data_IF_856033458922
#
_entry.id   IF_856033458922
#
_cell.length_a   1.000
_cell.length_b   1.000
_cell.length_c   1.000
_cell.angle_alpha   90.00
_cell.angle_beta   90.00
_cell.angle_gamma   90.00
#
_symmetry.space_group_name_H-M   'P 1'
#
loop_
_entity.id
_entity.type
_entity.pdbx_description
1 polymer ?
#
# COMPACT_ATOMS: atom_id res chain seq x y z
N UNK A 1 33.64 -31.13 -19.81
CA UNK A 1 32.84 -30.21 -20.08
C UNK A 1 32.57 -29.10 -18.92
N UNK A 2 32.74 -28.12 -18.32
CA UNK A 2 33.16 -27.38 -17.35
C UNK A 2 32.32 -25.89 -18.14
N UNK A 3 30.86 -26.12 -17.81
CA UNK A 3 30.42 -24.75 -17.22
C UNK A 3 30.61 -23.39 -16.23
N UNK A 4 30.92 -22.21 -17.02
CA UNK A 4 31.27 -21.60 -15.86
C UNK A 4 30.73 -20.69 -14.89
N UNK A 5 31.17 -21.10 -13.67
CA UNK A 5 30.24 -20.44 -12.42
C UNK A 5 29.72 -19.15 -12.46
N UNK A 6 29.86 -18.44 -12.95
CA UNK A 6 29.73 -17.02 -13.51
C UNK A 6 28.03 -16.55 -13.96
N UNK A 7 27.13 -17.57 -14.40
CA UNK A 7 25.91 -17.16 -14.91
C UNK A 7 25.23 -16.77 -13.84
N UNK A 8 24.92 -17.58 -12.59
CA UNK A 8 23.88 -17.96 -12.12
C UNK A 8 23.27 -16.71 -11.08
N UNK A 9 24.51 -15.39 -11.18
CA UNK A 9 24.12 -14.64 -9.93
C UNK A 9 23.56 -13.39 -10.57
N UNK A 10 24.02 -13.51 -12.36
CA UNK A 10 23.60 -12.04 -13.16
C UNK A 10 21.63 -12.52 -13.26
N UNK A 11 21.64 -13.91 -13.79
CA UNK A 11 20.19 -13.99 -14.31
C UNK A 11 18.94 -14.00 -12.58
N UNK A 12 19.27 -14.31 -11.50
CA UNK A 12 18.56 -13.95 -10.14
C UNK A 12 18.68 -12.16 -10.36
N UNK A 13 19.33 -11.26 -10.32
CA UNK A 13 19.46 -10.30 -10.04
C UNK A 13 18.20 -9.33 -11.53
N UNK A 14 18.73 -9.71 -12.57
CA UNK A 14 17.46 -9.48 -13.51
C UNK A 14 15.93 -10.10 -13.24
N UNK A 15 15.94 -10.83 -12.77
CA UNK A 15 14.49 -11.17 -12.48
C UNK A 15 14.15 -10.67 -11.42
N UNK A 16 14.45 -10.68 -10.08
CA UNK A 16 14.23 -9.35 -9.13
C UNK A 16 14.19 -8.27 -9.10
N UNK A 17 15.07 -7.55 -10.78
CA UNK A 17 14.29 -5.91 -10.96
C UNK A 17 13.45 -6.05 -11.46
N UNK A 18 13.46 -6.74 -12.93
CA UNK A 18 11.85 -6.97 -13.42
C UNK A 18 10.59 -7.62 -12.52
N UNK A 19 10.60 -7.99 -11.62
CA UNK A 19 9.32 -7.74 -10.76
C UNK A 19 8.78 -6.59 -9.61
N UNK A 20 9.98 -6.36 -9.32
CA UNK A 20 9.72 -5.18 -8.37
C UNK A 20 9.62 -3.96 -9.44
N UNK A 21 9.96 -4.10 -10.86
CA UNK A 21 9.28 -2.68 -11.94
C UNK A 21 8.14 -2.99 -11.98
N UNK A 22 7.34 -3.60 -11.84
CA UNK A 22 5.91 -4.33 -12.19
C UNK A 22 4.91 -4.10 -10.99
N UNK A 23 5.47 -3.80 -9.87
CA UNK A 23 4.53 -3.81 -8.62
C UNK A 23 5.00 -2.31 -7.80
N UNK A 24 6.01 -1.20 -8.34
CA UNK A 24 6.03 -0.03 -7.41
C UNK A 24 6.34 1.22 -7.93
N UNK A 25 6.84 1.29 -9.42
CA UNK A 25 6.42 2.84 -9.92
C UNK A 25 8.14 3.35 -9.74
N UNK A 26 8.37 4.90 -10.06
CA UNK A 26 9.69 5.10 -10.19
C UNK A 26 10.29 5.57 -8.91
N UNK A 27 9.39 5.78 -8.24
CA UNK A 27 9.96 6.62 -6.75
C UNK A 27 10.36 5.58 -5.72
N UNK A 28 10.18 3.85 -6.13
CA UNK A 28 10.75 3.11 -5.36
C UNK A 28 11.54 2.37 -6.10
N UNK A 29 12.28 2.85 -6.85
CA UNK A 29 13.55 2.58 -7.63
C UNK A 29 14.65 2.79 -7.26
N UNK A 30 14.97 4.12 -7.02
CA UNK A 30 15.87 4.58 -6.04
C UNK A 30 16.36 3.99 -5.08
N UNK A 31 15.00 3.61 -4.27
CA UNK A 31 15.41 3.04 -2.95
C UNK A 31 15.77 1.32 -2.78
N UNK A 32 15.46 0.76 -4.17
CA UNK A 32 15.29 -0.64 -3.94
C UNK A 32 16.53 -0.80 -4.83
N UNK A 33 17.44 -0.33 -5.61
CA UNK A 33 18.51 0.10 -6.39
C UNK A 33 19.70 0.18 -5.62
N UNK A 34 19.47 1.30 -4.80
CA UNK A 34 20.19 1.68 -3.36
C UNK A 34 20.76 0.44 -2.29
N UNK A 35 19.46 -0.07 -2.30
CA UNK A 35 19.47 -1.54 -0.98
C UNK A 35 20.11 -2.63 -1.85
N UNK A 36 19.55 -2.62 -2.97
CA UNK A 36 19.94 -4.22 -3.58
C UNK A 36 21.55 -4.09 -4.27
N UNK A 37 22.16 -2.32 -4.35
CA UNK A 37 23.83 -2.36 -4.78
C UNK A 37 24.53 -2.68 -3.29
N UNK A 38 23.97 -1.81 -2.20
CA UNK A 38 24.74 -2.10 -0.91
C UNK A 38 24.81 -3.51 -0.26
N UNK A 39 23.86 -4.12 -0.56
CA UNK A 39 23.83 -5.75 -0.46
C UNK A 39 24.57 -6.76 -1.02
N UNK A 40 24.91 -6.22 -2.19
CA UNK A 40 25.73 -7.02 -3.13
C UNK A 40 27.21 -6.60 -2.91
N UNK A 41 27.52 -5.88 -2.35
CA UNK A 41 28.67 -4.98 -1.71
C UNK A 41 29.45 -5.60 -1.34
N UNK A 42 28.54 -5.33 0.09
CA UNK A 42 28.63 -6.09 1.52
C UNK A 42 28.92 -7.84 1.58
N UNK A 43 27.88 -8.51 0.38
CA UNK A 43 28.13 -10.25 0.51
C UNK A 43 29.75 -10.56 -0.32
N UNK A 44 29.73 -9.42 -1.33
CA UNK A 44 31.36 -9.65 -2.44
C UNK A 44 32.86 -9.48 -1.38
N UNK A 45 32.18 -8.33 -0.59
CA UNK A 45 33.42 -8.07 0.52
C UNK A 45 33.60 -9.37 1.45
N UNK A 46 32.71 -10.06 1.85
CA UNK A 46 33.17 -10.86 2.90
C UNK A 46 33.06 -12.23 2.26
N UNK A 47 32.91 -12.70 1.16
CA UNK A 47 33.05 -13.89 0.13
C UNK A 47 34.62 -13.65 -0.26
N UNK A 48 35.15 -12.01 -0.62
CA UNK A 48 36.46 -11.64 -0.89
C UNK A 48 37.45 -12.45 -0.10
N UNK A 49 37.23 -11.77 1.48
CA UNK A 49 37.90 -11.51 2.81
C UNK A 49 37.83 -13.08 2.89
N UNK A 50 36.49 -13.98 3.26
CA UNK A 50 36.71 -15.09 3.11
C UNK A 50 37.86 -16.31 2.32
N UNK A 51 37.94 -16.02 1.22
CA UNK A 51 38.73 -16.32 -0.02
C UNK A 51 39.96 -15.97 0.41
N UNK A 52 40.28 -14.96 0.81
CA UNK A 52 41.57 -14.55 1.16
C UNK A 52 42.23 -15.05 2.22
N UNK A 53 41.12 -15.45 3.56
CA UNK A 53 41.66 -16.64 4.19
C UNK A 53 42.00 -17.88 4.01
N UNK A 54 41.10 -18.60 2.91
CA UNK A 54 41.27 -19.47 2.87
C UNK A 54 42.49 -20.19 2.09
N UNK A 55 42.27 -18.96 1.22
CA UNK A 55 44.01 -18.82 0.43
C UNK A 55 45.57 -18.87 1.55
N UNK A 56 44.93 -17.90 2.28
CA UNK A 56 46.14 -17.71 3.43
C UNK A 56 46.27 -18.89 3.89
N UNK A 57 45.24 -19.87 4.50
CA UNK A 57 45.41 -20.77 5.51
C UNK A 57 46.29 -22.43 4.06
N UNK A 58 45.92 -21.99 2.78
CA UNK A 58 46.14 -23.53 1.70
C UNK A 58 47.62 -22.89 1.59
N UNK A 59 47.93 -21.57 1.45
CA UNK A 59 49.74 -21.60 1.19
C UNK A 59 50.33 -21.70 2.39
N UNK A 60 49.74 -21.80 3.80
CA UNK A 60 50.19 -22.33 4.71
C UNK A 60 50.46 -23.51 5.14
N UNK A 61 49.63 -24.29 4.17
CA UNK A 61 49.59 -25.98 4.29
C UNK A 61 50.34 -26.75 2.67
N UNK A 62 50.75 -25.82 1.99
CA UNK A 62 51.63 -26.51 0.77
C UNK A 62 53.40 -25.43 1.23
N UNK A 63 53.56 -24.77 2.14
CA UNK A 63 54.80 -24.13 2.93
C UNK A 63 55.37 -25.49 3.69
N UNK A 64 54.52 -26.27 4.25
CA UNK A 64 55.00 -27.82 5.36
C UNK A 64 55.40 -28.32 4.40
N UNK A 65 56.84 -28.98 4.66
CA UNK A 65 57.50 -29.94 3.77
C UNK A 65 56.77 -31.62 4.72
N UNK A 66 56.29 -32.41 4.16
CA UNK A 66 55.41 -34.00 4.15
C UNK A 66 56.19 -34.87 5.31
N UNK A 67 56.77 -34.46 6.00
CA UNK A 67 57.59 -35.10 7.26
C UNK A 67 57.75 -34.09 8.77
N UNK A 68 56.18 -33.00 8.61
CA UNK A 68 56.39 -32.37 10.11
C UNK A 68 55.62 -33.74 11.01
N UNK A 69 56.27 -33.96 12.17
CA UNK A 69 55.40 -35.21 12.92
C UNK A 69 54.33 -34.78 13.56
N UNK A 70 53.41 -35.45 14.22
CA UNK A 70 52.28 -35.43 14.96
C UNK A 70 52.25 -35.36 16.28
N UNK A 71 51.27 -34.14 16.60
CA UNK A 71 50.93 -33.44 17.94
C UNK A 71 50.93 -34.34 18.93
N UNK A 72 51.11 -35.96 18.89
CA UNK A 72 50.58 -36.72 20.00
C UNK A 72 51.76 -37.25 20.39
N UNK A 73 53.00 -36.74 19.83
CA UNK A 73 53.90 -38.19 20.05
C UNK A 73 54.87 -37.15 20.96
N UNK A 74 54.74 -36.37 22.13
CA UNK A 74 55.72 -35.05 22.89
C UNK A 74 56.00 -36.11 24.23
N UNK A 75 55.96 -36.95 24.52
CA UNK A 75 56.60 -37.94 25.47
C UNK A 75 57.55 -38.44 25.99
N UNK A 76 59.22 -38.13 24.89
CA UNK A 76 60.65 -38.12 25.59
C UNK A 76 60.94 -36.88 24.60
N UNK A 77 61.35 -36.29 25.98
CA UNK A 77 62.49 -35.14 26.22
C UNK A 77 63.76 -35.82 25.72
N UNK A 78 64.85 -35.69 24.87
CA UNK A 78 66.21 -35.75 24.32
C UNK A 78 66.85 -35.07 25.59
N UNK A 79 67.25 -35.69 26.41
CA UNK A 79 68.47 -35.55 27.12
C UNK A 79 69.32 -34.51 26.07
N UNK A 80 68.75 -33.20 26.65
CA UNK A 80 70.28 -32.03 26.49
C UNK A 80 71.37 -32.57 26.08
N UNK A 81 72.39 -32.34 25.21
CA UNK A 81 73.69 -32.96 25.59
C UNK A 81 74.45 -31.76 26.77
N UNK A 82 75.25 -32.48 27.45
CA UNK A 82 75.79 -31.99 28.90
C UNK A 82 76.73 -30.90 28.40
N UNK A 83 76.50 -29.38 28.27
CA UNK A 83 77.32 -28.72 28.14
C UNK A 83 77.86 -28.30 29.45
N UNK A 84 78.48 -29.15 29.94
CA UNK A 84 79.32 -28.83 30.82
C UNK A 84 80.01 -27.48 30.39
N UNK A 85 80.05 -26.28 31.34
CA UNK A 85 80.64 -24.98 30.93
C UNK A 85 82.29 -25.27 31.57
N UNK A 86 83.15 -24.84 30.78
CA UNK A 86 84.38 -25.39 30.98
C UNK A 86 84.64 -24.36 32.34
N UNK A 87 84.60 -25.39 33.42
CA UNK A 87 85.42 -24.25 34.91
C UNK A 87 87.00 -24.35 34.97
N UNK A 88 87.36 -23.53 33.72
CA UNK A 88 88.89 -23.26 33.71
C UNK A 88 89.29 -21.57 33.50
N UNK A 89 89.72 -20.86 34.57
CA UNK A 89 90.16 -19.79 34.53
C UNK A 89 89.73 -18.78 36.08
N UNK A 90 90.62 -19.51 37.16
CA UNK A 90 90.49 -18.75 38.27
C UNK A 90 91.51 -17.19 38.05
N UNK A 91 90.60 -16.23 38.61
CA UNK A 91 91.78 -14.83 38.79
C UNK A 91 91.92 -13.80 37.93
N UNK A 92 90.55 -12.97 37.11
CA UNK A 92 91.14 -11.50 37.82
C UNK A 92 89.64 -10.73 37.60
N UNK A 93 89.30 -9.98 39.05
CA UNK A 93 88.84 -9.38 39.45
C UNK A 93 87.85 -8.26 39.00
N UNK A 94 86.13 -8.32 38.70
CA UNK A 94 85.59 -7.36 39.35
C UNK A 94 84.79 -6.62 38.25
N UNK A 95 84.71 -7.21 36.85
CA UNK A 95 83.84 -6.25 36.15
C UNK A 95 82.28 -7.31 35.54
N UNK A 96 81.91 -8.34 36.22
CA UNK A 96 81.30 -9.20 34.92
C UNK A 96 79.60 -9.53 35.61
N UNK A 97 80.00 -9.35 36.65
CA UNK A 97 78.45 -9.47 37.63
C UNK A 97 77.41 -8.47 37.25
N UNK A 98 78.02 -7.13 36.66
CA UNK A 98 77.25 -6.22 36.25
C UNK A 98 76.34 -6.54 35.35
N UNK A 99 77.43 -6.70 33.80
CA UNK A 99 76.68 -7.16 32.44
C UNK A 99 75.81 -8.45 32.79
N UNK A 100 75.98 -9.19 33.54
CA UNK A 100 75.43 -10.21 33.52
C UNK A 100 73.39 -10.01 34.20
N UNK A 101 73.96 -8.94 35.38
CA UNK A 101 72.30 -8.64 35.65
C UNK A 101 71.71 -7.38 35.35
N UNK A 102 72.12 -7.01 34.37
CA UNK A 102 71.58 -5.90 33.20
C UNK A 102 70.67 -6.66 32.02
N UNK A 103 71.32 -7.75 31.61
CA UNK A 103 70.73 -8.92 30.75
C UNK A 103 69.64 -9.88 31.11
N UNK A 104 69.74 -10.31 32.15
CA UNK A 104 68.49 -10.80 33.25
C UNK A 104 67.32 -9.74 33.44
N UNK A 105 67.50 -8.89 33.79
CA UNK A 105 66.65 -7.43 33.97
C UNK A 105 66.05 -6.78 32.99
N UNK A 106 66.46 -7.01 31.47
CA UNK A 106 66.12 -6.86 30.32
C UNK A 106 65.64 -7.99 29.49
N UNK A 107 65.52 -9.32 30.07
CA UNK A 107 64.70 -10.60 29.56
C UNK A 107 63.86 -10.76 30.91
N UNK A 108 63.72 -10.09 31.97
CA UNK A 108 62.33 -9.79 32.69
C UNK A 108 61.48 -8.86 31.98
N UNK A 109 62.40 -7.54 31.96
CA UNK A 109 61.21 -6.29 31.09
C UNK A 109 60.50 -7.28 29.87
N UNK A 110 61.20 -8.26 28.91
CA UNK A 110 60.42 -8.00 27.64
C UNK A 110 59.41 -9.70 28.30
N UNK A 111 59.35 -10.30 29.23
CA UNK A 111 58.32 -10.86 29.94
C UNK A 111 57.28 -10.36 30.50
N UNK A 112 57.73 -9.14 31.46
CA UNK A 112 56.58 -8.57 31.44
C UNK A 112 55.34 -7.76 30.36
N UNK A 113 56.40 -7.43 29.46
CA UNK A 113 55.72 -7.00 28.26
C UNK A 113 54.98 -7.63 27.57
N UNK A 114 55.91 -9.18 27.27
CA UNK A 114 54.93 -9.96 26.57
C UNK A 114 53.53 -10.92 27.13
N UNK A 115 53.69 -10.38 28.76
CA UNK A 115 52.44 -10.98 29.56
C UNK A 115 51.19 -10.09 29.43
N UNK A 116 51.63 -8.64 28.98
CA UNK A 116 50.23 -7.84 28.46
C UNK A 116 49.31 -8.01 27.55
N UNK A 117 49.58 -8.86 26.36
CA UNK A 117 49.32 -9.45 25.04
C UNK A 117 47.94 -10.43 25.64
N UNK A 118 48.35 -11.79 26.47
CA UNK A 118 47.30 -12.31 26.87
C UNK A 118 45.94 -12.14 27.41
N UNK A 119 45.90 -10.66 28.03
CA UNK A 119 44.84 -9.65 28.34
C UNK A 119 44.24 -9.18 27.30
N UNK A 120 45.40 -8.42 26.48
CA UNK A 120 44.56 -8.16 25.00
C UNK A 120 43.94 -8.84 24.27
N UNK A 121 44.70 -10.12 23.79
CA UNK A 121 43.78 -11.35 22.98
C UNK A 121 42.69 -11.87 23.96
N UNK A 122 42.51 -11.68 25.16
CA UNK A 122 41.20 -11.89 25.51
C UNK A 122 40.16 -10.82 25.15
N UNK A 123 40.73 -9.69 25.49
CA UNK A 123 39.48 -8.92 25.29
C UNK A 123 39.07 -8.57 23.80
N UNK A 124 40.26 -8.74 22.60
CA UNK A 124 39.69 -8.96 21.22
C UNK A 124 38.80 -10.29 21.29
N UNK A 125 39.13 -11.18 22.02
CA UNK A 125 38.18 -12.68 21.75
C UNK A 125 36.67 -12.11 22.30
N UNK A 126 36.54 -11.54 23.31
CA UNK A 126 35.53 -10.90 24.21
C UNK A 126 34.68 -10.35 23.25
N UNK A 127 35.13 -9.07 22.88
CA UNK A 127 34.50 -7.95 21.51
C UNK A 127 34.28 -9.13 20.16
N UNK A 128 34.71 -9.91 19.56
CA UNK A 128 34.43 -10.53 18.90
C UNK A 128 33.37 -11.87 18.87
N UNK A 129 33.71 -12.07 20.18
CA UNK A 129 32.10 -12.70 20.69
C UNK A 129 30.64 -12.05 20.42
N UNK A 130 31.13 -11.21 21.47
CA UNK A 130 29.80 -10.19 21.99
C UNK A 130 29.13 -9.64 21.00
N UNK A 131 30.36 -9.27 19.42
CA UNK A 131 29.61 -9.12 18.05
C UNK A 131 29.31 -10.25 17.67
N UNK A 132 29.45 -11.12 17.05
CA UNK A 132 28.83 -12.28 16.50
C UNK A 132 27.58 -12.99 17.23
N UNK A 133 27.02 -12.67 18.49
CA UNK A 133 26.29 -12.93 19.26
C UNK A 133 25.22 -12.07 19.10
N UNK A 134 25.62 -10.19 19.04
CA UNK A 134 24.79 -9.56 19.23
C UNK A 134 23.82 -9.61 17.35
N UNK A 135 25.15 -9.53 16.43
CA UNK A 135 24.81 -10.16 15.21
C UNK A 135 23.49 -11.26 14.35
N UNK A 136 24.03 -12.48 15.09
CA UNK A 136 23.14 -13.52 15.18
C UNK A 136 21.54 -13.37 16.08
N UNK A 137 22.04 -12.58 17.25
CA UNK A 137 20.18 -12.16 18.14
C UNK A 137 19.83 -11.24 16.85
N UNK A 138 20.16 -10.12 16.43
CA UNK A 138 19.40 -9.18 15.30
C UNK A 138 18.87 -9.94 14.24
N UNK A 139 20.16 -10.92 13.80
CA UNK A 139 19.79 -10.98 12.34
C UNK A 139 18.44 -12.15 12.32
N UNK A 140 17.98 -13.02 13.97
CA UNK A 140 16.84 -13.51 14.10
C UNK A 140 15.82 -12.73 14.26
N UNK A 141 16.03 -11.75 15.19
CA UNK A 141 14.95 -10.61 15.28
C UNK A 141 14.40 -10.02 13.87
N UNK A 142 15.18 -9.52 13.01
CA UNK A 142 14.65 -9.58 11.79
C UNK A 142 14.00 -10.31 10.63
N UNK A 143 14.40 -11.40 10.71
CA UNK A 143 13.52 -12.58 10.26
C UNK A 143 12.43 -13.00 10.92
N UNK A 144 12.42 -13.09 12.22
CA UNK A 144 10.80 -13.27 12.71
C UNK A 144 10.23 -12.13 12.32
N UNK A 145 10.62 -10.70 12.50
CA UNK A 145 10.13 -9.50 12.20
C UNK A 145 9.44 -9.90 11.09
N UNK A 146 10.31 -9.89 9.94
CA UNK A 146 9.90 -9.76 8.23
C UNK A 146 8.63 -11.10 7.96
N UNK A 147 8.91 -12.12 8.63
CA UNK A 147 8.27 -13.41 8.60
C UNK A 147 6.54 -12.93 9.24
N UNK A 148 6.38 -11.91 10.00
CA UNK A 148 5.45 -11.36 10.55
C UNK A 148 4.81 -10.15 9.88
N UNK A 149 6.12 -9.37 9.27
CA UNK A 149 5.73 -8.53 8.37
C UNK A 149 4.68 -9.33 7.12
N UNK A 150 5.52 -10.41 6.51
CA UNK A 150 4.80 -11.07 5.41
C UNK A 150 3.17 -11.73 5.39
N UNK A 151 3.38 -12.34 6.64
CA UNK A 151 2.13 -12.72 7.19
C UNK A 151 1.42 -11.85 6.82
N UNK A 152 0.92 -10.73 7.85
CA UNK A 152 0.14 -9.27 7.67
C UNK A 152 -0.34 -8.87 6.45
N UNK A 153 0.86 -8.80 5.31
CA UNK A 153 0.57 -8.48 4.27
C UNK A 153 -0.22 -9.41 3.35
N UNK A 154 -0.04 -10.48 3.58
CA UNK A 154 -0.95 -11.87 2.97
C UNK A 154 -1.97 -12.16 3.43
N UNK A 155 -2.49 -11.75 4.60
CA UNK A 155 -3.59 -11.51 5.21
C UNK A 155 -3.72 -10.23 5.16
N UNK A 156 -3.79 -9.25 4.30
CA UNK A 156 -4.46 -8.19 3.73
C UNK A 156 -4.80 -8.19 2.26
N UNK A 157 -3.72 -8.91 1.74
CA UNK A 157 -3.68 -9.30 0.19
C UNK A 157 -4.97 -10.51 0.15
N UNK A 158 -4.81 -11.23 0.93
CA UNK A 158 -6.13 -12.72 0.42
C UNK A 158 -7.47 -11.76 1.08
N UNK A 159 -7.75 -10.93 2.19
CA UNK A 159 -8.57 -9.92 2.36
C UNK A 159 -8.91 -9.27 0.94
N UNK A 160 -8.32 -8.28 0.81
CA UNK A 160 -8.00 -7.76 -0.61
C UNK A 160 -8.56 -8.46 -1.62
N UNK A 161 -8.22 -9.87 -2.24
CA UNK A 161 -8.28 -10.36 -2.73
C UNK A 161 -9.91 -10.84 -2.94
N UNK A 162 -9.97 -11.40 -1.74
CA UNK A 162 -11.58 -11.95 -1.61
C UNK A 162 -12.67 -10.44 -1.12
N UNK A 163 -12.49 -9.36 -1.22
CA UNK A 163 -13.09 -7.95 -1.48
C UNK A 163 -13.29 -7.37 -2.71
N UNK A 164 -12.37 -7.73 -3.44
CA UNK A 164 -11.86 -7.35 -4.84
C UNK A 164 -12.44 -7.82 -6.03
N UNK A 165 -12.45 -9.60 -5.56
CA UNK A 165 -12.93 -10.35 -6.29
C UNK A 165 -14.70 -9.80 -5.95
N UNK A 166 -14.77 -8.82 -6.30
CA UNK A 166 -15.90 -8.58 -6.97
C UNK A 166 -16.62 -9.09 -7.41
N UNK A 167 -17.42 -10.51 -6.74
CA UNK A 167 -18.54 -11.47 -7.72
C UNK A 167 -20.04 -10.21 -7.18
N UNK A 168 -19.94 -10.04 -5.75
CA UNK A 168 -20.45 -9.58 -4.90
C UNK A 168 -20.85 -8.23 -5.47
N UNK A 169 -19.75 -7.17 -5.39
CA UNK A 169 -19.67 -5.72 -5.96
C UNK A 169 -20.31 -5.77 -7.44
N UNK A 170 -19.24 -6.46 -7.98
CA UNK A 170 -20.20 -6.50 -10.15
C UNK A 170 -21.00 -6.59 -9.44
N UNK A 171 -21.98 -7.94 -9.23
CA UNK A 171 -23.34 -8.50 -9.31
C UNK A 171 -24.11 -7.25 -8.52
N UNK A 172 -24.04 -6.35 -7.61
CA UNK A 172 -24.17 -5.37 -6.96
C UNK A 172 -24.53 -4.18 -7.92
N UNK A 173 -23.14 -3.66 -8.47
CA UNK A 173 -23.06 -2.66 -9.36
C UNK A 173 -23.85 -2.83 -10.88
N UNK A 174 -23.64 -4.12 -11.32
CA UNK A 174 -24.38 -4.53 -12.68
C UNK A 174 -25.92 -4.69 -12.50
N UNK A 175 -26.21 -5.48 -11.58
CA UNK A 175 -27.77 -5.02 -10.82
C UNK A 175 -28.32 -4.07 -10.83
N UNK A 176 -27.37 -2.95 -10.17
CA UNK A 176 -27.65 -0.85 -10.26
C UNK A 176 -27.65 -0.74 -11.70
N UNK A 177 -26.71 -1.39 -12.47
CA UNK A 177 -26.85 -0.35 -13.71
C UNK A 177 -28.44 -1.12 -14.70
N UNK A 178 -28.42 -2.63 -14.46
CA UNK A 178 -29.52 -2.97 -15.32
C UNK A 178 -30.72 -2.17 -14.91
N UNK A 179 -31.32 -2.18 -13.44
CA UNK A 179 -32.17 -1.02 -12.72
C UNK A 179 -32.15 0.45 -13.27
N UNK A 180 -31.03 0.69 -13.02
CA UNK A 180 -31.09 2.33 -13.65
C UNK A 180 -31.35 2.49 -15.14
N UNK A 181 -31.15 0.94 -16.39
CA UNK A 181 -31.34 0.94 -17.42
C UNK A 181 -32.89 0.95 -17.60
N UNK A 182 -33.33 0.45 -16.90
CA UNK A 182 -34.71 -0.54 -16.99
C UNK A 182 -35.82 1.26 -16.37
N UNK A 183 -35.14 1.71 -15.33
CA UNK A 183 -35.71 2.91 -14.82
C UNK A 183 -36.12 4.03 -15.88
N UNK A 184 -34.62 3.95 -16.37
CA UNK A 184 -34.50 5.16 -17.45
C UNK A 184 -35.49 5.00 -18.92
N UNK A 185 -35.70 3.66 -19.00
CA UNK A 185 -36.24 2.92 -19.99
C UNK A 185 -38.04 3.54 -19.62
N UNK A 186 -38.66 3.12 -19.07
CA UNK A 186 -39.74 3.50 -18.09
C UNK A 186 -40.61 5.14 -17.96
N UNK A 187 -39.25 5.67 -18.03
CA UNK A 187 -39.32 7.40 -18.03
C UNK A 187 -39.52 7.73 -19.06
N UNK A 188 -38.77 7.32 -20.06
CA UNK A 188 -38.83 7.89 -21.51
C UNK A 188 -39.75 7.43 -22.26
N UNK A 189 -40.54 6.38 -21.67
CA UNK A 189 -41.23 5.70 -21.98
C UNK A 189 -42.49 6.33 -21.80
N UNK A 190 -43.02 5.92 -20.56
CA UNK A 190 -43.48 7.00 -20.25
C UNK A 190 -44.07 8.73 -20.54
N UNK A 191 -42.93 9.27 -20.75
CA UNK A 191 -43.09 10.61 -20.88
C UNK A 191 -43.39 10.87 -22.64
N UNK A 192 -43.21 9.87 -23.41
CA UNK A 192 -43.43 9.59 -24.78
C UNK A 192 -44.73 9.56 -25.07
N UNK A 193 -45.10 8.56 -24.37
CA UNK A 193 -46.71 8.14 -24.54
C UNK A 193 -47.59 9.21 -24.14
N UNK A 194 -46.98 10.02 -22.51
CA UNK A 194 -47.99 11.00 -22.46
C UNK A 194 -48.17 11.86 -23.23
N UNK A 195 -46.82 13.07 -23.65
CA UNK A 195 -47.05 13.50 -24.82
C UNK A 195 -47.86 13.22 -25.86
N UNK A 196 -47.52 12.02 -26.71
CA UNK A 196 -48.17 11.71 -27.46
C UNK A 196 -49.60 11.83 -27.44
N UNK A 197 -50.29 11.35 -26.36
CA UNK A 197 -51.69 11.46 -25.93
C UNK A 197 -52.45 12.66 -24.88
N UNK A 198 -51.19 13.93 -24.80
CA UNK A 198 -51.85 14.87 -24.85
C UNK A 198 -52.10 15.92 -25.88
N UNK A 199 -50.78 15.66 -26.83
CA UNK A 199 -51.24 15.98 -28.26
C UNK A 199 -52.16 15.68 -28.66
N UNK A 200 -52.81 14.19 -29.07
CA UNK A 200 -54.18 13.52 -30.39
C UNK A 200 -55.00 14.48 -29.31
N UNK A 201 -55.33 14.05 -28.26
CA UNK A 201 -56.32 15.03 -27.19
C UNK A 201 -56.44 16.04 -27.38
N UNK A 202 -55.85 16.79 -27.24
CA UNK A 202 -55.71 18.13 -28.01
C UNK A 202 -56.21 18.25 -29.52
N UNK A 203 -55.61 17.61 -30.56
CA UNK A 203 -56.08 17.75 -31.67
C UNK A 203 -57.46 17.67 -32.03
N UNK A 204 -58.04 16.28 -30.98
CA UNK A 204 -59.45 15.80 -31.13
C UNK A 204 -60.11 17.16 -30.33
N UNK A 205 -60.10 17.55 -29.85
CA UNK A 205 -60.89 19.22 -28.93
C UNK A 205 -60.55 20.23 -29.80
N UNK A 206 -59.96 20.46 -30.36
CA UNK A 206 -59.90 21.66 -31.09
C UNK A 206 -60.48 20.81 -32.59
N UNK A 207 -60.24 20.25 -33.43
CA UNK A 207 -61.26 19.84 -33.99
C UNK A 207 -62.61 19.42 -33.92
N UNK A 208 -63.23 19.04 -32.55
CA UNK A 208 -64.59 18.92 -32.20
C UNK A 208 -65.12 20.77 -32.08
N UNK A 209 -64.26 21.34 -31.53
CA UNK A 209 -64.69 23.02 -31.30
C UNK A 209 -65.04 23.25 -32.16
N UNK A 210 -63.83 23.36 -33.62
CA UNK A 210 -64.48 23.50 -34.61
C UNK A 210 -65.18 23.43 -35.84
N UNK A 211 -65.70 22.31 -35.73
CA UNK A 211 -66.85 22.07 -36.10
C UNK A 211 -68.28 21.95 -36.00
N UNK A 212 -68.30 22.16 -34.00
CA UNK A 212 -69.37 22.56 -33.38
C UNK A 212 -69.78 24.02 -33.83
N UNK A 213 -68.76 25.07 -33.77
CA UNK A 213 -68.73 26.50 -33.95
C UNK A 213 -69.60 26.95 -35.37
N UNK A 214 -68.81 26.06 -36.36
CA UNK A 214 -69.36 25.77 -38.08
C UNK A 214 -70.62 25.52 -38.23
N UNK A 215 -71.07 24.45 -37.68
CA UNK A 215 -72.49 24.37 -37.54
C UNK A 215 -73.20 25.12 -36.41
N UNK A 216 -72.85 25.90 -35.49
CA UNK A 216 -73.62 26.96 -34.82
C UNK A 216 -74.04 28.13 -35.44
N UNK A 217 -72.85 28.18 -36.41
CA UNK A 217 -72.69 29.34 -37.16
C UNK A 217 -73.76 29.15 -38.63
N UNK A 218 -73.95 28.24 -38.82
CA UNK A 218 -74.88 27.37 -40.12
C UNK A 218 -76.52 27.43 -39.35
N UNK A 219 -76.22 26.99 -38.57
CA UNK A 219 -77.86 26.99 -37.58
C UNK A 219 -78.50 28.66 -37.42
N UNK A 220 -77.19 29.54 -37.41
CA UNK A 220 -77.74 30.53 -36.67
C UNK A 220 -78.29 31.05 -37.95
N UNK A 221 -77.21 30.77 -39.59
CA UNK A 221 -77.94 31.45 -40.55
C UNK A 221 -79.46 31.18 -40.74
N UNK A 222 -79.85 29.93 -40.67
CA UNK A 222 -80.76 28.94 -40.81
C UNK A 222 -81.93 29.77 -39.98
N UNK A 223 -82.09 30.15 -38.92
CA UNK A 223 -82.99 30.92 -38.14
C UNK A 223 -83.41 32.26 -38.66
N UNK A 224 -82.17 32.99 -39.07
CA UNK A 224 -82.10 34.14 -39.42
C UNK A 224 -82.85 34.29 -41.11
N UNK A 225 -82.70 32.92 -42.17
CA UNK A 225 -83.87 32.60 -43.33
C UNK A 225 -85.07 32.49 -42.28
N UNK A 226 -85.21 31.45 -41.50
CA UNK A 226 -86.64 31.43 -41.29
C UNK A 226 -87.37 31.94 -40.84
N UNK A 227 -86.46 33.38 -40.07
CA UNK A 227 -87.44 34.88 -39.28
C UNK A 227 -87.47 35.61 -40.61
N UNK A 228 -86.87 35.70 -41.48
CA UNK A 228 -87.57 36.48 -42.85
C UNK A 228 -88.21 35.79 -43.53
N UNK A 229 -88.14 34.58 -43.58
CA UNK A 229 -89.59 33.80 -44.25
C UNK A 229 -90.94 33.94 -43.78
N UNK A 230 -90.89 33.89 -42.41
CA UNK A 230 -91.89 34.36 -41.75
C UNK A 230 -92.29 35.64 -42.04
N UNK A 231 -91.68 36.89 -41.99
CA UNK A 231 -92.04 37.64 -42.29
C UNK A 231 -92.43 38.23 -43.65
N UNK A 232 -91.76 37.71 -44.76
CA UNK A 232 -92.21 37.37 -46.48
C UNK A 232 -93.94 36.78 -46.63
N UNK A 233 -94.02 35.77 -45.15
CA UNK A 233 -94.72 35.04 -45.26
C UNK A 233 -96.37 35.70 -44.39
N UNK A 234 -96.12 36.63 -44.01
CA UNK A 234 -96.87 37.56 -43.23
C UNK A 234 -96.90 38.47 -44.17
N UNK A 235 -96.58 39.15 -44.79
CA UNK A 235 -96.75 40.20 -46.11
C UNK A 235 -97.58 39.72 -47.02
N UNK A 236 -97.28 38.59 -47.46
CA UNK A 236 -98.10 37.84 -48.50
C UNK A 236 -99.38 37.36 -48.04
N UNK A 237 -99.43 36.84 -46.68
CA UNK A 237 -100.82 36.37 -45.75
C UNK A 237 -101.90 38.15 -45.86
N UNK A 238 -101.05 39.00 -45.79
CA UNK A 238 -101.77 40.56 -45.87
C UNK A 238 -102.44 40.92 -47.51
N UNK A 239 -101.18 40.70 -48.33
CA UNK A 239 -101.81 41.12 -49.31
C UNK A 239 -102.87 39.95 -49.77
N UNK A 240 -102.77 39.02 -49.88
CA UNK A 240 -103.70 38.06 -50.02
C UNK A 240 -105.23 38.12 -49.60
N UNK A 241 -104.86 38.65 -48.41
CA UNK A 241 -106.25 39.18 -47.81
C UNK A 241 -106.87 40.49 -48.41
N UNK A 242 -105.85 41.37 -48.76
CA UNK A 242 -106.42 42.84 -49.30
C UNK A 242 -107.03 42.31 -50.91
N UNK A 243 -106.51 41.27 -51.50
CA UNK A 243 -107.00 41.06 -52.66
C UNK A 243 -108.43 40.12 -52.96
N UNK A 244 -108.90 40.19 -51.28
CA UNK A 244 -110.50 39.66 -51.45
C UNK A 244 -110.37 37.94 -51.83
N UNK A 245 -111.54 37.77 -52.80
CA UNK A 245 -111.98 36.63 -53.06
C UNK A 245 -110.59 36.27 -54.29
N UNK A 246 -110.09 36.84 -55.18
CA UNK A 246 -109.09 36.73 -55.86
C UNK A 246 -107.30 36.27 -55.12
N UNK A 247 -107.89 36.57 -54.19
CA UNK A 247 -106.12 36.48 -52.87
C UNK A 247 -106.58 34.87 -52.77
N UNK A 248 -107.78 34.31 -52.31
CA UNK A 248 -107.75 32.78 -51.43
C UNK A 248 -106.68 31.74 -51.62
N UNK A 249 -106.40 31.49 -53.06
CA UNK A 249 -105.15 30.71 -53.41
C UNK A 249 -104.11 31.29 -52.90
N UNK A 250 -103.46 32.31 -53.16
CA UNK A 250 -102.11 32.78 -52.29
C UNK A 250 -102.39 32.96 -50.74
N UNK A 251 -103.67 33.07 -50.29
CA UNK A 251 -103.60 33.10 -48.86
C UNK A 251 -103.58 31.38 -47.96
N UNK A 252 -103.80 30.73 -49.02
CA UNK A 252 -103.25 29.26 -48.62
C UNK A 252 -101.85 28.95 -48.75
N UNK A 253 -101.06 29.50 -49.57
CA UNK A 253 -99.61 29.02 -49.76
C UNK A 253 -98.66 30.10 -48.63
N UNK A 254 -99.25 31.54 -48.64
CA UNK A 254 -99.10 31.86 -47.49
C UNK A 254 -99.11 31.66 -46.31
N UNK A 255 -99.68 30.69 -45.55
CA UNK A 255 -100.18 30.43 -44.29
C UNK A 255 -99.41 29.28 -44.19
N UNK A 256 -98.86 28.60 -45.23
CA UNK A 256 -98.10 27.10 -45.22
C UNK A 256 -96.27 27.20 -45.27
N UNK A 257 -96.44 28.67 -46.35
CA UNK A 257 -95.08 29.38 -45.93
C UNK A 257 -94.45 29.92 -44.65
N UNK A 258 -95.70 30.22 -43.67
CA UNK A 258 -95.59 30.88 -42.30
C UNK A 258 -95.45 29.59 -41.35
N UNK A 259 -96.07 28.48 -41.47
CA UNK A 259 -95.59 27.25 -40.62
C UNK A 259 -94.36 26.65 -40.83
N UNK A 260 -94.26 26.62 -42.31
CA UNK A 260 -92.80 26.38 -42.72
C UNK A 260 -91.56 26.88 -41.81
N UNK A 261 -91.96 27.70 -41.69
CA UNK A 261 -90.94 29.33 -41.35
C UNK A 261 -90.68 28.75 -39.87
N UNK A 262 -91.91 28.63 -39.44
CA UNK A 262 -91.87 28.10 -37.48
C UNK A 262 -91.26 26.90 -36.86
N UNK A 263 -91.60 26.30 -37.99
CA UNK A 263 -90.82 24.50 -37.90
C UNK A 263 -89.69 24.79 -38.23
N UNK A 264 -89.09 25.58 -39.15
CA UNK A 264 -87.32 25.81 -39.28
C UNK A 264 -87.14 26.37 -37.87
N UNK A 265 -87.77 27.74 -37.42
CA UNK A 265 -87.31 28.54 -36.70
C UNK A 265 -87.20 26.89 -35.26
N UNK A 266 -88.12 26.37 -34.99
CA UNK A 266 -87.95 25.20 -34.17
C UNK A 266 -87.02 24.61 -34.38
N UNK A 267 -86.88 24.17 -35.46
CA UNK A 267 -85.92 23.15 -35.52
C UNK A 267 -84.46 23.75 -35.61
N UNK A 268 -84.06 24.34 -35.97
CA UNK A 268 -82.87 25.48 -35.66
C UNK A 268 -82.77 25.62 -33.91
N UNK A 269 -83.39 25.88 -33.25
CA UNK A 269 -83.84 25.93 -31.59
C UNK A 269 -83.14 24.20 -31.26
N UNK A 270 -83.89 23.94 -31.48
CA UNK A 270 -83.77 22.35 -31.16
C UNK A 270 -82.26 22.08 -31.91
N UNK A 271 -81.56 22.21 -33.06
CA UNK A 271 -79.97 21.79 -33.18
C UNK A 271 -78.95 22.37 -32.60
N UNK A 272 -79.32 23.85 -31.69
CA UNK A 272 -78.86 24.89 -31.23
C UNK A 272 -78.22 24.29 -29.66
N UNK A 273 -79.92 23.77 -29.03
CA UNK A 273 -79.84 23.00 -27.85
C UNK A 273 -79.25 21.43 -27.93
N UNK A 274 -79.17 20.98 -28.81
CA UNK A 274 -78.82 19.72 -28.84
C UNK A 274 -76.75 20.16 -29.20
N UNK A 275 -76.31 21.17 -30.02
CA UNK A 275 -75.04 21.94 -29.71
C UNK A 275 -74.96 21.86 -28.59
N UNK A 276 -75.45 22.59 -27.46
CA UNK A 276 -74.63 22.69 -26.28
C UNK A 276 -75.34 21.51 -25.28
N UNK A 277 -75.93 20.28 -25.42
CA UNK A 277 -75.69 19.12 -24.83
C UNK A 277 -74.33 18.26 -25.76
N UNK A 278 -73.97 18.36 -26.72
CA UNK A 278 -73.18 17.86 -27.04
C UNK A 278 -71.67 18.51 -26.88
N UNK A 279 -71.34 20.02 -26.44
CA UNK A 279 -70.36 20.63 -25.75
C UNK A 279 -70.17 20.06 -24.36
N UNK A 280 -71.41 19.96 -23.91
CA UNK A 280 -71.02 19.54 -22.42
C UNK A 280 -70.90 18.07 -22.42
N UNK A 281 -71.18 17.17 -22.90
CA UNK A 281 -70.78 15.69 -23.32
C UNK A 281 -69.21 15.22 -23.56
N UNK A 282 -69.26 16.36 -24.51
CA UNK A 282 -67.63 16.61 -24.75
C UNK A 282 -66.61 16.73 -23.96
N UNK A 283 -67.28 17.96 -22.72
CA UNK A 283 -66.50 18.30 -21.81
C UNK A 283 -66.58 17.10 -20.38
N UNK A 284 -67.78 16.20 -19.92
CA UNK A 284 -67.91 15.34 -19.23
C UNK A 284 -66.99 14.05 -19.86
N UNK A 285 -67.00 14.11 -20.80
CA UNK A 285 -65.75 12.59 -21.51
C UNK A 285 -64.37 13.07 -21.52
N UNK A 286 -64.41 14.50 -21.17
CA UNK A 286 -62.62 14.78 -20.74
C UNK A 286 -62.81 14.87 -19.66
N UNK A 287 -63.46 15.25 -18.45
CA UNK A 287 -62.74 14.81 -16.87
C UNK A 287 -62.84 13.14 -16.66
N UNK A 288 -63.28 12.21 -17.73
CA UNK A 288 -63.30 10.96 -17.28
C UNK A 288 -62.24 10.31 -18.39
N UNK A 289 -62.05 10.83 -19.38
CA UNK A 289 -60.10 10.39 -19.79
C UNK A 289 -59.46 10.99 -18.79
N UNK A 290 -59.43 12.13 -18.28
CA UNK A 290 -58.06 12.69 -17.34
C UNK A 290 -58.13 11.77 -16.00
N UNK A 291 -59.24 11.78 -15.56
CA UNK A 291 -59.36 10.69 -14.54
C UNK A 291 -58.73 9.56 -14.62
N UNK A 292 -59.28 8.45 -15.83
CA UNK A 292 -58.59 7.30 -15.99
C UNK A 292 -56.65 7.62 -16.23
N UNK A 293 -56.93 8.40 -17.19
CA UNK A 293 -55.03 9.19 -17.48
C UNK A 293 -54.35 9.42 -15.76
N UNK A 294 -54.45 9.80 -15.07
CA UNK A 294 -54.26 10.23 -13.73
C UNK A 294 -54.30 8.56 -13.16
N UNK A 295 -54.72 7.89 -13.21
CA UNK A 295 -54.80 6.53 -12.63
C UNK A 295 -53.41 5.65 -12.75
N UNK A 296 -53.50 6.05 -14.38
CA UNK A 296 -52.61 4.92 -15.15
C UNK A 296 -50.64 5.84 -14.97
N UNK A 297 -51.11 7.38 -14.91
CA UNK A 297 -49.97 7.74 -14.64
C UNK A 297 -49.23 7.05 -12.93
N UNK A 298 -50.53 7.62 -12.13
CA UNK A 298 -50.19 7.14 -10.61
C UNK A 298 -49.55 5.89 -10.89
N UNK A 299 -49.60 4.85 -11.16
CA UNK A 299 -49.38 3.26 -11.53
C UNK A 299 -47.82 3.51 -12.08
N UNK A 300 -47.65 3.97 -13.41
CA UNK A 300 -46.12 4.19 -13.79
C UNK A 300 -45.63 5.12 -13.07
N UNK A 301 -45.78 5.89 -12.27
CA UNK A 301 -44.89 6.61 -10.97
C UNK A 301 -44.77 5.81 -10.19
N UNK A 302 -45.58 4.90 -9.48
CA UNK A 302 -45.26 3.56 -8.77
C UNK A 302 -44.62 3.11 -9.13
N UNK A 303 -44.49 2.60 -10.18
CA UNK A 303 -43.08 1.75 -10.80
C UNK A 303 -41.95 2.34 -10.63
N UNK A 304 -41.88 3.25 -11.67
CA UNK A 304 -40.50 4.29 -11.20
C UNK A 304 -40.18 4.47 -9.39
N UNK A 305 -41.12 4.40 -8.61
CA UNK A 305 -40.59 5.04 -7.24
C UNK A 305 -40.18 3.64 -6.73
N UNK A 306 -40.80 2.43 -6.82
CA UNK A 306 -40.31 1.19 -6.27
C UNK A 306 -38.61 0.77 -6.59
N UNK A 307 -38.88 1.39 -8.02
CA UNK A 307 -37.27 0.86 -8.99
C UNK A 307 -36.02 1.87 -8.39
N UNK A 308 -36.69 3.17 -7.88
CA UNK A 308 -35.87 4.28 -7.24
C UNK A 308 -35.12 4.26 -6.24
N UNK A 309 -36.40 2.88 -5.10
CA UNK A 309 -36.18 2.78 -3.19
C UNK A 309 -35.27 1.22 -3.76
N UNK A 310 -35.34 0.66 -4.59
CA UNK A 310 -34.67 -0.50 -4.44
C UNK A 310 -33.06 0.11 -5.48
N UNK A 311 -32.73 0.81 -5.99
CA UNK A 311 -31.60 1.32 -6.69
C UNK A 311 -31.32 1.79 -5.07
N UNK A 312 -32.22 2.56 -4.47
CA UNK A 312 -31.00 3.33 -3.01
C UNK A 312 -30.42 2.32 -2.52
N UNK A 313 -32.14 1.17 -2.09
CA UNK A 313 -30.90 0.26 -1.14
C UNK A 313 -29.48 -0.63 -1.46
N UNK A 314 -29.72 -0.62 -3.37
CA UNK A 314 -28.59 -1.54 -3.39
C UNK A 314 -27.21 -0.31 -3.40
N UNK A 315 -27.60 0.58 -3.87
CA UNK A 315 -25.87 1.54 -3.31
C UNK A 315 -25.92 1.50 -2.30
N UNK A 316 -26.90 1.75 -0.93
CA UNK A 316 -26.82 2.00 0.56
C UNK A 316 -25.46 0.96 0.84
N UNK A 317 -26.46 -0.63 0.30
CA UNK A 317 -25.64 -2.24 0.88
C UNK A 317 -23.89 -1.51 0.07
N UNK A 318 -23.77 -0.99 -1.32
CA UNK A 318 -22.22 -1.03 -1.89
C UNK A 318 -21.49 0.12 -0.62
N UNK A 319 -22.34 1.08 -0.23
CA UNK A 319 -21.19 2.25 0.58
C UNK A 319 -20.56 1.46 1.95
N UNK A 320 -21.90 0.68 2.15
CA UNK A 320 -21.42 0.12 3.70
C UNK A 320 -20.45 -1.00 3.03
N UNK A 321 -20.58 -1.72 1.95
CA UNK A 321 -19.25 -2.64 2.20
C UNK A 321 -17.94 -2.56 2.10
N UNK A 322 -18.18 -1.04 1.08
CA UNK A 322 -17.11 -0.20 0.72
C UNK A 322 -16.21 0.66 2.30
N UNK A 323 -17.28 1.04 3.20
CA UNK A 323 -16.63 1.05 4.48
C UNK A 323 -16.39 0.28 5.74
N UNK A 324 -16.50 -0.92 4.83
CA UNK A 324 -16.12 -2.06 6.37
C UNK A 324 -14.23 -2.39 5.49
N UNK A 325 -14.44 -2.47 4.45
CA UNK A 325 -13.52 -2.90 3.16
C UNK A 325 -12.08 -2.04 3.54
N UNK A 326 -12.20 -0.09 3.82
CA UNK A 326 -11.49 0.53 3.81
C UNK A 326 -10.96 0.48 5.48
N UNK A 327 -12.41 0.36 6.68
CA UNK A 327 -12.12 0.42 7.63
C UNK A 327 -11.08 -1.03 8.03
N UNK A 328 -11.15 -2.31 7.77
CA UNK A 328 -10.44 -3.17 7.69
C UNK A 328 -8.99 -3.03 6.94
N UNK A 329 -8.93 -2.60 5.92
CA UNK A 329 -7.38 -2.07 5.57
C UNK A 329 -6.73 -1.15 6.31
N UNK A 330 -7.46 0.24 7.20
CA UNK A 330 -6.64 1.01 7.85
C UNK A 330 -6.37 0.48 9.26
N UNK A 331 -7.38 -0.87 9.61
CA UNK A 331 -6.90 -1.44 10.96
C UNK A 331 -5.58 -2.81 10.68
N UNK A 332 -5.50 -3.14 9.48
CA UNK A 332 -4.35 -3.66 9.27
C UNK A 332 -3.15 -2.90 8.91
N UNK A 333 -3.06 -1.73 8.13
CA UNK A 333 -2.29 -0.90 8.07
C UNK A 333 -1.98 -0.49 9.71
N UNK A 334 -2.41 -0.17 10.52
CA UNK A 334 -1.76 0.02 11.72
C UNK A 334 -1.28 -1.02 12.53
N UNK A 335 -1.56 -2.56 12.26
CA UNK A 335 -0.72 -3.66 12.76
C UNK A 335 0.72 -3.67 12.43
N UNK A 336 0.51 -3.43 10.98
CA UNK A 336 1.63 -3.45 10.10
C UNK A 336 2.94 -2.58 10.61
N UNK A 337 2.56 -1.61 11.25
CA UNK A 337 3.17 -0.35 11.90
C UNK A 337 4.28 -0.87 12.89
N UNK A 338 3.79 -1.56 13.58
CA UNK A 338 4.35 -2.51 15.44
C UNK A 338 5.84 -3.17 14.34
N UNK A 339 5.49 -4.21 14.26
CA UNK A 339 6.36 -5.20 13.24
C UNK A 339 7.49 -4.08 12.48
N UNK A 340 7.40 -3.02 11.84
CA UNK A 340 8.12 -2.55 10.77
C UNK A 340 8.52 -1.42 12.08
N UNK A 341 8.29 -0.47 13.13
CA UNK A 341 9.12 -0.04 14.20
C UNK A 341 9.93 -1.19 14.79
N UNK A 342 9.49 -2.82 14.93
CA UNK A 342 10.93 -3.34 15.46
C UNK A 342 11.73 -3.78 14.82
N UNK A 343 11.87 -3.78 13.47
CA UNK A 343 12.59 -3.82 12.51
C UNK A 343 13.90 -2.82 12.33
N UNK A 344 12.99 -1.58 12.30
CA UNK A 344 14.12 -0.49 12.41
C UNK A 344 14.74 -0.25 13.60
N UNK A 345 14.05 -0.91 14.54
CA UNK A 345 14.68 -0.53 15.80
C UNK A 345 16.00 -1.53 15.80
N UNK A 346 15.60 -2.90 15.41
CA UNK A 346 16.45 -3.82 14.91
C UNK A 346 17.49 -3.45 14.47
N UNK A 347 17.83 -2.49 13.13
CA UNK A 347 18.75 -1.89 12.50
C UNK A 347 20.27 -1.44 13.50
N UNK A 348 19.85 -0.54 14.31
CA UNK A 348 20.60 -0.22 15.68
C UNK A 348 22.02 -0.37 15.83
N UNK A 349 21.46 -2.11 15.76
CA UNK A 349 22.75 -3.28 16.08
C UNK A 349 24.10 -2.59 15.35
N UNK A 350 23.66 -2.78 14.01
CA UNK A 350 24.71 -2.67 12.91
C UNK A 350 26.19 -1.44 12.95
N UNK A 351 25.42 -0.38 14.13
CA UNK A 351 26.06 0.78 14.43
C UNK A 351 26.95 0.54 15.74
N UNK A 352 26.42 -0.68 16.71
CA UNK A 352 27.40 -1.17 17.63
C UNK A 352 28.11 -2.26 16.93
N UNK A 353 28.04 -2.63 16.35
CA UNK A 353 28.76 -4.16 15.16
C UNK A 353 29.99 -3.08 14.78
N UNK A 354 29.52 -2.05 14.08
CA UNK A 354 30.22 -1.07 13.24
C UNK A 354 31.73 -0.67 14.44
N UNK A 355 31.13 -0.10 15.49
CA UNK A 355 31.78 0.59 16.12
C UNK A 355 32.77 -0.34 17.24
N UNK A 356 32.21 -1.47 17.61
CA UNK A 356 32.79 -2.83 18.21
C UNK A 356 34.06 -3.45 17.22
N UNK A 357 33.62 -3.69 15.65
CA UNK A 357 35.17 -3.61 14.90
C UNK A 357 36.06 -2.72 14.69
N UNK A 358 35.64 -1.55 14.53
CA UNK A 358 36.55 -0.49 14.28
C UNK A 358 37.34 -0.48 16.04
N UNK A 359 37.20 -0.80 17.33
CA UNK A 359 37.93 -1.36 18.09
C UNK A 359 38.57 -2.07 18.28
N UNK A 360 37.70 -3.31 18.20
CA UNK A 360 38.92 -4.76 17.89
C UNK A 360 40.40 -4.09 16.74
N UNK A 361 40.15 -3.63 15.46
CA UNK A 361 40.53 -3.31 14.59
C UNK A 361 42.19 -2.33 15.15
N UNK A 362 41.56 -1.27 16.20
CA UNK A 362 42.19 -0.51 16.70
C UNK A 362 43.49 -0.81 17.59
N UNK A 363 42.80 -2.05 18.59
CA UNK A 363 43.21 -2.61 19.22
C UNK A 363 44.70 -3.80 18.48
N UNK A 364 44.42 -4.67 17.02
CA UNK A 364 45.20 -5.00 16.55
C UNK A 364 46.19 -4.27 16.14
N UNK A 365 45.69 -3.22 15.64
CA UNK A 365 47.00 -2.49 15.02
C UNK A 365 48.02 -1.69 15.82
N UNK A 366 47.53 -1.67 17.23
CA UNK A 366 48.32 -1.13 18.61
C UNK A 366 49.08 -2.49 19.32
N UNK A 367 48.37 -3.48 18.72
CA UNK A 367 49.57 -5.14 18.62
C UNK A 367 50.44 -5.03 18.06
N UNK A 368 50.08 -4.60 16.77
CA UNK A 368 50.90 -5.25 15.72
C UNK A 368 51.95 -4.10 15.14
N UNK A 369 52.01 -2.63 15.99
CA UNK A 369 52.56 -1.94 16.03
C UNK A 369 54.01 -1.76 17.29
N UNK A 370 52.98 -2.69 18.06
CA UNK A 370 54.36 -2.98 19.14
C UNK A 370 55.12 -4.40 19.07
N UNK A 371 54.45 -5.34 18.36
CA UNK A 371 55.05 -6.61 18.09
C UNK A 371 56.39 -5.96 17.10
N UNK A 372 56.39 -5.37 16.46
CA UNK A 372 57.02 -4.82 15.17
C UNK A 372 58.46 -3.98 15.80
N UNK A 373 57.59 -3.11 16.55
CA UNK A 373 58.76 -2.24 17.57
C UNK A 373 59.79 -3.37 18.38
N UNK A 374 58.53 -4.07 19.21
CA UNK A 374 59.67 -5.34 20.28
C UNK A 374 60.77 -5.85 18.63
N UNK A 375 60.25 -6.46 17.96
CA UNK A 375 61.38 -7.43 16.90
C UNK A 375 62.49 -6.39 16.52
N UNK A 376 61.79 -5.15 16.98
CA UNK A 376 63.20 -4.09 15.92
C UNK A 376 64.21 -4.08 17.34
N UNK A 377 63.64 -3.84 18.62
CA UNK A 377 64.66 -4.05 19.94
C UNK A 377 65.56 -5.05 19.73
N UNK A 378 64.86 -6.40 19.39
CA UNK A 378 65.73 -7.52 19.35
C UNK A 378 66.84 -7.77 18.54
N UNK A 379 66.56 -7.48 17.25
CA UNK A 379 67.48 -7.42 15.68
C UNK A 379 68.48 -6.27 15.32
N UNK A 380 68.23 -5.38 16.49
CA UNK A 380 68.71 -4.03 16.12
C UNK A 380 70.42 -4.09 16.08
N UNK A 381 71.57 -3.39 15.32
CA UNK A 381 72.65 -3.04 15.40
C UNK A 381 73.28 -2.50 16.40
N UNK A 382 72.47 -1.68 17.15
CA UNK A 382 72.89 0.09 17.80
C UNK A 382 72.70 -0.76 19.08
N UNK A 383 72.51 -1.88 19.89
CA UNK A 383 72.39 -2.21 20.92
C UNK A 383 70.62 -2.09 21.55
N UNK A 384 71.00 -2.64 22.94
CA UNK A 384 69.52 -2.76 23.46
C UNK A 384 68.62 -1.02 23.82
N UNK A 385 67.19 -0.83 23.20
CA UNK A 385 66.47 0.17 23.24
C UNK A 385 65.50 -0.38 24.45
N UNK A 386 65.33 0.52 25.14
CA UNK A 386 63.68 0.25 26.00
C UNK A 386 62.90 0.00 25.42
N UNK A 387 61.75 -1.42 25.51
CA UNK A 387 60.49 -1.42 24.44
C UNK A 387 60.08 -0.30 25.36
N UNK A 388 58.83 0.26 23.77
CA UNK A 388 57.46 0.57 24.32
C UNK A 388 56.95 -0.21 24.83
N UNK A 389 56.60 0.31 26.34
CA UNK A 389 55.46 0.34 27.19
C UNK A 389 54.21 0.16 26.21
N UNK A 390 53.51 -1.01 26.42
CA UNK A 390 52.18 -1.19 25.47
C UNK A 390 51.27 -1.58 26.38
N UNK A 391 51.50 -1.15 27.78
CA UNK A 391 50.10 -0.59 28.80
C UNK A 391 49.82 0.61 28.44
N UNK A 392 51.00 1.53 28.65
CA UNK A 392 50.77 2.81 28.38
C UNK A 392 50.17 3.36 26.82
N UNK A 393 50.48 2.68 25.69
CA UNK A 393 49.94 2.34 24.46
C UNK A 393 48.15 2.14 24.57
N UNK A 394 47.70 1.05 25.86
CA UNK A 394 46.23 0.75 25.86
C UNK A 394 46.08 1.56 26.59
N UNK A 395 46.49 2.15 27.45
CA UNK A 395 45.76 3.23 28.50
C UNK A 395 45.33 4.59 27.40
N UNK A 396 46.28 5.64 26.61
CA UNK A 396 45.69 6.33 25.90
C UNK A 396 44.79 5.73 24.72
N UNK A 397 44.35 3.94 24.18
CA UNK A 397 43.82 3.96 23.59
C UNK A 397 42.24 3.63 24.42
N UNK A 398 42.31 3.69 25.52
CA UNK A 398 40.98 3.33 26.47
C UNK A 398 40.54 4.55 26.83
N UNK A 399 41.44 5.79 27.04
CA UNK A 399 41.05 7.22 27.19
C UNK A 399 40.00 7.82 26.07
N UNK A 400 40.12 6.85 24.42
CA UNK A 400 39.38 7.13 23.12
C UNK A 400 38.28 6.64 23.91
N UNK A 401 37.49 5.72 24.54
CA UNK A 401 36.18 4.77 24.41
C UNK A 401 35.46 5.86 24.55
N UNK A 402 34.72 5.23 23.63
CA UNK A 402 33.12 6.21 23.72
C UNK A 402 32.18 5.18 24.85
N UNK A 403 32.16 4.33 24.15
CA UNK A 403 31.18 3.16 25.05
C UNK A 403 31.63 2.16 27.07
N UNK A 404 30.15 2.53 27.24
CA UNK A 404 30.36 1.98 28.72
C UNK A 404 30.89 0.00 28.58
N UNK A 405 30.31 -0.23 27.80
CA UNK A 405 30.53 -1.33 27.48
C UNK A 405 31.95 -2.04 27.05
N UNK A 406 32.11 -1.27 26.19
CA UNK A 406 34.14 -1.01 25.69
C UNK A 406 34.67 -1.05 27.53
N UNK A 407 34.74 -0.11 28.13
CA UNK A 407 35.46 0.22 29.28
C UNK A 407 35.26 -0.90 30.28
N UNK A 408 34.42 -1.68 30.81
CA UNK A 408 33.78 -2.66 31.19
C UNK A 408 34.20 -4.00 30.56
N UNK A 409 34.20 -4.01 29.95
CA UNK A 409 35.32 -5.27 29.20
C UNK A 409 36.82 -5.32 29.10
N UNK A 410 37.15 -3.89 28.67
CA UNK A 410 38.68 -4.09 29.49
C UNK A 410 39.25 -3.78 30.27
N UNK A 411 38.38 -3.30 31.64
CA UNK A 411 38.43 -3.39 32.98
C UNK A 411 38.21 -4.49 33.17
N UNK A 412 37.34 -4.99 33.14
CA UNK A 412 36.95 -6.42 33.95
C UNK A 412 38.63 -7.30 33.73
N UNK A 413 39.04 -7.50 32.26
CA UNK A 413 39.88 -8.29 32.10
C UNK A 413 41.51 -7.94 32.67
N UNK A 414 41.73 -6.29 32.99
CA UNK A 414 42.34 -6.44 33.35
C UNK A 414 42.72 -6.27 34.95
N UNK A 415 41.42 -5.99 35.42
CA UNK A 415 41.13 -6.02 36.97
C UNK A 415 41.23 -7.11 37.71
N UNK A 416 41.27 -8.55 37.28
CA UNK A 416 41.12 -9.78 37.17
C UNK A 416 41.96 -10.28 37.70
N UNK A 417 43.02 -9.79 36.92
CA UNK A 417 44.81 -10.18 37.10
C UNK A 417 45.36 -9.18 38.45
N UNK A 418 44.69 -8.34 38.71
CA UNK A 418 45.36 -7.42 39.98
C UNK A 418 44.58 -8.38 41.12
N UNK A 419 43.60 -9.02 41.48
CA UNK A 419 43.74 -9.77 42.20
C UNK A 419 43.64 -11.31 42.65
N UNK A 420 44.76 -11.72 41.20
CA UNK A 420 44.83 -13.08 41.35
C UNK A 420 46.13 -13.13 41.08
N UNK A 421 47.05 -11.91 41.00
CA UNK A 421 48.43 -11.99 41.86
C UNK A 421 48.14 -11.77 43.03
N UNK A 422 47.18 -11.21 44.09
CA UNK A 422 47.63 -10.80 44.93
C UNK A 422 47.22 -12.17 46.34
N UNK A 423 46.45 -13.35 45.47
CA UNK A 423 46.44 -14.47 46.05
C UNK A 423 47.59 -15.65 46.43
N UNK A 424 48.73 -15.28 45.80
CA UNK A 424 50.04 -16.29 45.85
C UNK A 424 50.70 -15.59 46.84
N UNK A 425 50.49 -14.67 47.85
CA UNK A 425 51.37 -14.27 48.74
C UNK A 425 50.86 -14.50 50.40
N UNK A 426 50.54 -15.48 50.04
CA UNK A 426 50.30 -16.21 51.83
C UNK A 426 50.58 -17.75 52.50
N UNK A 427 52.08 -17.59 52.37
CA UNK A 427 52.58 -18.92 52.97
C UNK A 427 51.65 -18.55 54.41
N UNK A 428 50.95 -19.33 55.07
CA UNK A 428 50.40 -19.59 56.53
C UNK A 428 51.47 -20.90 56.78
N UNK A 429 52.33 -19.66 57.73
CA UNK A 429 52.98 -20.45 58.62
C UNK A 429 52.11 -20.87 60.12
N UNK A 430 52.27 -21.86 60.77
CA UNK A 430 51.78 -22.61 61.91
C UNK A 430 51.63 -21.69 62.59
#
# INVERSE_FOLDING_TARGET
MTVPAVIVPAMVASLAVAAVRAAFGDAVEELAVSLAVTLAVTTGATLAAAWAVARASDRRRRGVPADAPDPTDLAELPELPDRSVPATAAATTGGEASADQDWHGRLTRLVDEIAVYRPVLEVIRREASEVSEDTEQAATSIVSGLQTVDREIGELLGFLDRSSSNEKVVEIVDRTERSLAGSRRLIHDFLGRRNADIEDSRNRLVAIATVTDEVGAAVQNIRTIARQTNVLALNATIEAARAGEAGKGFAVVAREVKELSHQSEATATEIDRRLDDLRKAVGASLSVLVEDRIESERAALGTIATAISELTESLERLVTHQREVLAKVVDESTRLAGPIMTLIGSIQFQDCTRQRLQHVTRLTEVVDEHVSDMRRVLDGPDGWIDPVDLTGRLDELMAGYVMASQRNTHREVFESRSRQEDVGARIELF
#
